data_IF_635095318630
#
_entry.id   IF_635095318630
#
_cell.length_a   1.000
_cell.length_b   1.000
_cell.length_c   1.000
_cell.angle_alpha   90.00
_cell.angle_beta   90.00
_cell.angle_gamma   90.00
#
_symmetry.space_group_name_H-M   'P 1'
#
loop_
_entity.id
_entity.type
_entity.pdbx_description
1 polymer ?
#
# COMPACT_ATOMS: atom_id res chain seq x y z
N UNK A 1 -4.62 1.67 -17.22
CA UNK A 1 -5.67 0.94 -17.84
C UNK A 1 -6.53 0.60 -16.51
N UNK A 2 -6.14 0.23 -15.31
CA UNK A 2 -6.72 0.17 -14.09
C UNK A 2 -7.52 1.20 -13.44
N UNK A 3 -6.76 2.33 -13.44
CA UNK A 3 -7.14 3.55 -12.82
C UNK A 3 -8.61 3.92 -13.79
N UNK A 4 -8.72 4.09 -15.14
CA UNK A 4 -9.59 4.41 -15.84
C UNK A 4 -10.94 3.51 -15.59
N UNK A 5 -10.58 2.03 -15.88
CA UNK A 5 -11.76 1.27 -15.61
C UNK A 5 -12.57 1.61 -13.78
N UNK A 6 -11.76 1.77 -12.81
CA UNK A 6 -12.24 1.89 -11.49
C UNK A 6 -13.02 3.63 -11.93
N UNK A 7 -12.64 4.72 -12.56
CA UNK A 7 -13.08 5.79 -12.89
C UNK A 7 -13.98 5.84 -13.25
N UNK A 8 -14.63 4.77 -14.69
CA UNK A 8 -15.53 4.80 -15.17
C UNK A 8 -16.72 3.54 -14.26
N UNK A 9 -16.38 2.87 -13.97
CA UNK A 9 -17.29 1.85 -12.86
C UNK A 9 -17.87 3.03 -12.07
N UNK A 10 -16.60 4.08 -10.88
CA UNK A 10 -17.00 4.73 -9.92
C UNK A 10 -18.46 5.92 -10.47
N UNK A 11 -18.04 5.98 -11.81
CA UNK A 11 -19.10 7.00 -12.03
C UNK A 11 -20.52 6.58 -12.58
N UNK A 12 -20.26 5.61 -12.70
CA UNK A 12 -21.61 4.27 -12.76
C UNK A 12 -22.40 4.66 -11.91
N UNK A 13 -21.72 3.86 -10.62
CA UNK A 13 -22.11 3.88 -8.98
C UNK A 13 -22.44 4.61 -8.36
N UNK A 14 -21.59 5.86 -8.60
CA UNK A 14 -21.35 6.65 -7.61
C UNK A 14 -21.54 7.07 -6.05
N UNK A 15 -20.77 5.86 -5.60
CA UNK A 15 -20.58 5.79 -4.32
C UNK A 15 -19.45 6.10 -4.00
N UNK A 16 -18.44 6.08 -2.70
CA UNK A 16 -17.25 5.82 -2.28
C UNK A 16 -16.76 4.56 -2.29
N UNK A 17 -15.34 4.68 -2.69
CA UNK A 17 -14.86 3.43 -2.80
C UNK A 17 -13.75 2.96 -2.00
N UNK A 18 -13.71 2.33 -1.19
CA UNK A 18 -12.97 1.93 0.03
C UNK A 18 -11.91 0.74 -0.57
N UNK A 19 -10.66 0.37 -0.65
CA UNK A 19 -10.04 -0.67 -1.28
C UNK A 19 -9.88 -1.72 0.35
N UNK A 20 -10.42 -2.39 0.54
CA UNK A 20 -10.46 -3.49 1.69
C UNK A 20 -8.95 -4.07 2.28
N UNK A 21 -8.31 -3.86 0.62
CA UNK A 21 -6.82 -4.58 1.04
C UNK A 21 -5.42 -3.53 0.26
N UNK A 22 -4.95 -3.06 0.69
CA UNK A 22 -3.63 -2.35 0.13
C UNK A 22 -2.36 -2.95 0.92
N UNK A 23 -1.61 -3.58 0.35
CA UNK A 23 -0.34 -3.71 0.63
C UNK A 23 0.61 -4.18 -0.23
N UNK A 24 2.42 -3.77 -0.09
CA UNK A 24 3.00 -4.21 -1.23
C UNK A 24 4.31 -5.02 0.29
N UNK A 25 5.62 -5.75 -0.71
CA UNK A 25 5.93 -5.83 0.29
C UNK A 25 7.51 -5.40 -0.22
N UNK A 26 8.21 -5.44 0.73
CA UNK A 26 9.66 -4.95 0.61
C UNK A 26 10.47 -5.45 -0.18
N UNK A 27 10.50 -5.80 -1.33
CA UNK A 27 11.10 -6.91 -2.64
C UNK A 27 11.14 -5.66 -4.17
N UNK A 28 12.09 -5.89 -4.15
CA UNK A 28 12.26 -5.42 -5.96
C UNK A 28 11.03 -5.58 -6.43
N UNK A 29 10.67 -4.84 -7.56
CA UNK A 29 8.97 -5.04 -8.44
C UNK A 29 7.81 -5.37 -7.30
N UNK A 30 7.85 -5.73 -6.38
CA UNK A 30 6.61 -5.25 -5.72
C UNK A 30 5.29 -4.82 -6.36
N UNK A 31 5.11 -3.58 -6.96
CA UNK A 31 4.09 -3.42 -7.82
C UNK A 31 3.79 -4.58 -8.88
N UNK A 32 4.62 -5.41 -9.44
CA UNK A 32 4.31 -6.06 -10.54
C UNK A 32 3.20 -6.98 -10.27
N UNK A 33 3.51 -7.87 -8.65
CA UNK A 33 2.57 -9.16 -8.58
C UNK A 33 2.39 -8.76 -6.83
N UNK A 34 1.43 -7.45 -6.95
CA UNK A 34 1.81 -7.62 -5.55
C UNK A 34 0.58 -8.55 -4.18
N UNK A 35 0.01 -9.65 -5.17
CA UNK A 35 -0.44 -10.62 -4.30
C UNK A 35 1.19 -12.02 -3.73
N UNK A 36 2.43 -11.86 -4.67
CA UNK A 36 2.79 -12.98 -4.01
C UNK A 36 3.32 -12.36 -2.53
N UNK A 37 3.48 -13.68 -1.81
CA UNK A 37 4.14 -13.68 -0.40
C UNK A 37 5.25 -13.91 -0.61
N UNK A 38 5.85 -14.12 -1.40
CA UNK A 38 7.48 -15.35 -1.40
C UNK A 38 8.53 -14.60 -2.39
N UNK A 39 9.48 -14.99 -1.89
CA UNK A 39 10.73 -14.48 -3.10
C UNK A 39 11.17 -13.02 -3.47
N UNK A 40 12.01 -13.02 -4.08
CA UNK A 40 12.54 -11.12 -4.42
C UNK A 40 13.56 -11.24 -3.85
N UNK A 41 14.30 -10.38 -4.24
CA UNK A 41 15.69 -9.27 -3.54
C UNK A 41 14.78 -8.55 -2.41
N UNK A 42 15.24 -7.83 -1.27
CA UNK A 42 14.89 -7.01 -0.49
C UNK A 42 14.85 -5.76 -0.84
N UNK A 43 14.19 -4.72 -1.11
CA UNK A 43 13.81 -3.31 -1.45
C UNK A 43 12.66 -3.24 -0.85
N UNK A 44 13.27 -2.60 0.67
CA UNK A 44 12.09 -1.44 0.97
C UNK A 44 12.01 -0.15 0.46
N UNK A 45 12.39 0.70 -0.41
CA UNK A 45 12.20 1.66 -0.90
C UNK A 45 11.40 1.57 -2.33
N UNK A 46 11.59 0.13 -2.99
CA UNK A 46 10.25 -0.40 -3.73
C UNK A 46 8.51 -0.78 -2.80
N UNK A 47 8.78 -0.71 -2.00
CA UNK A 47 7.69 -0.91 -1.04
C UNK A 47 7.46 0.10 -0.75
N UNK A 48 7.67 1.62 -0.50
CA UNK A 48 7.59 2.59 -0.47
C UNK A 48 7.28 3.60 -1.54
N UNK A 49 7.70 3.34 -2.57
CA UNK A 49 7.50 4.30 -4.05
C UNK A 49 6.18 3.71 -4.49
N UNK A 50 5.82 2.07 -3.88
CA UNK A 50 4.59 1.46 -4.76
C UNK A 50 3.42 2.14 -3.71
N UNK A 51 3.38 2.57 -2.73
CA UNK A 51 2.62 3.32 -1.53
C UNK A 51 2.76 4.38 -2.06
N UNK A 52 3.52 5.16 -2.26
CA UNK A 52 3.83 6.42 -2.42
C UNK A 52 2.81 6.79 -4.09
N UNK A 53 2.83 5.66 -5.07
CA UNK A 53 2.26 5.98 -6.04
C UNK A 53 0.62 5.43 -6.35
N UNK A 54 0.40 4.57 -5.32
CA UNK A 54 -1.18 4.68 -4.63
C UNK A 54 -1.53 6.03 -4.35
N UNK A 55 -1.09 6.90 -3.37
CA UNK A 55 -1.34 7.84 -3.21
C UNK A 55 -1.33 8.94 -3.74
N UNK A 56 -0.61 9.09 -4.60
CA UNK A 56 -0.37 10.29 -5.45
C UNK A 56 -1.77 10.20 -6.61
N UNK A 57 -1.86 8.77 -7.19
CA UNK A 57 -3.08 8.49 -7.72
C UNK A 57 -4.63 8.63 -7.07
N UNK A 58 -4.76 8.46 -6.04
CA UNK A 58 -5.98 8.03 -5.46
C UNK A 58 -6.12 9.07 -4.64
N UNK A 59 -5.47 9.81 -3.78
CA UNK A 59 -5.58 10.52 -2.30
C UNK A 59 -6.55 11.86 -3.17
N UNK A 60 -6.43 12.48 -4.39
CA UNK A 60 -6.97 13.94 -5.10
C UNK A 60 -8.33 13.44 -5.90
N UNK A 61 -9.18 12.07 -5.59
CA UNK A 61 -10.15 11.86 -5.77
C UNK A 61 -10.98 11.44 -4.55
N UNK A 62 -12.32 12.80 -4.90
CA UNK A 62 -13.11 12.75 -3.82
C UNK A 62 -13.55 11.79 -3.66
N UNK A 63 -13.81 10.71 -4.83
CA UNK A 63 -14.67 9.21 -4.30
C UNK A 63 -14.02 8.34 -3.36
N UNK A 64 -12.60 8.28 -3.45
CA UNK A 64 -12.00 7.18 -2.88
C UNK A 64 -11.99 7.59 -0.99
N UNK A 65 -12.57 7.02 -0.37
CA UNK A 65 -13.33 7.15 0.68
C UNK A 65 -11.59 6.03 1.52
N UNK A 66 -10.03 5.85 0.96
CA UNK A 66 -9.26 4.99 1.84
C UNK A 66 -9.11 3.96 1.44
N UNK A 67 -8.36 3.13 2.09
CA UNK A 67 -7.40 1.49 2.37
C UNK A 67 -7.49 1.15 3.43
N UNK A 68 -7.89 -0.20 3.30
CA UNK A 68 -7.20 -0.73 4.94
C UNK A 68 -5.72 -1.83 4.35
N UNK A 69 -5.06 -1.41 5.60
CA UNK A 69 -3.47 -2.13 4.80
C UNK A 69 -3.08 -3.54 5.42
N UNK A 70 -3.12 -3.59 4.50
CA UNK A 70 -2.15 -5.67 4.40
C UNK A 70 -0.50 -5.48 4.33
N UNK A 71 0.08 -6.03 5.59
CA UNK A 71 -0.54 -6.35 6.65
C UNK A 71 0.45 -5.35 8.03
N UNK A 72 -0.08 -5.64 9.02
CA UNK A 72 0.88 -5.38 10.26
C UNK A 72 0.39 -6.26 11.30
N UNK A 73 1.56 -6.22 12.41
CA UNK A 73 1.01 -7.44 13.06
C UNK A 73 1.00 -6.63 14.56
N UNK A 74 0.12 -7.01 15.95
CA UNK A 74 -0.13 -6.10 16.86
C UNK A 74 1.20 -6.56 17.75
N UNK A 75 2.27 -7.55 17.83
CA UNK A 75 3.38 -7.42 18.29
C UNK A 75 4.06 -6.21 17.49
N UNK A 76 4.56 -4.74 18.13
CA UNK A 76 5.84 -4.45 17.52
C UNK A 76 6.98 -4.78 17.68
N UNK A 77 7.55 -5.85 18.17
CA UNK A 77 8.75 -6.34 17.87
C UNK A 77 8.81 -7.57 17.20
N UNK A 78 7.46 -7.64 16.01
CA UNK A 78 7.70 -8.21 15.03
C UNK A 78 7.67 -7.68 13.90
N UNK A 79 8.86 -7.39 13.64
CA UNK A 79 9.37 -6.53 12.26
C UNK A 79 9.41 -7.80 11.21
N UNK A 80 9.02 -7.29 9.86
CA UNK A 80 9.04 -7.91 8.85
C UNK A 80 10.53 -8.83 9.04
N UNK A 81 10.68 -10.07 9.30
CA UNK A 81 11.72 -11.09 8.71
C UNK A 81 11.60 -11.58 7.39
N UNK A 82 12.50 -11.05 6.72
CA UNK A 82 12.73 -11.25 4.99
C UNK A 82 12.78 -12.90 5.22
N UNK A 83 11.76 -13.44 4.13
CA UNK A 83 11.35 -14.66 4.09
C UNK A 83 10.20 -15.55 4.93
N UNK A 84 9.59 -14.87 5.78
CA UNK A 84 8.61 -15.25 6.66
C UNK A 84 6.75 -15.16 6.59
N UNK A 85 6.45 -14.34 5.05
CA UNK A 85 5.58 -14.48 4.98
C UNK A 85 5.22 -12.75 5.71
N UNK A 86 6.59 -11.76 6.25
CA UNK A 86 6.16 -10.78 6.76
C UNK A 86 6.89 -9.94 6.18
N UNK A 87 6.89 -9.80 4.58
CA UNK A 87 7.43 -8.59 4.11
C UNK A 87 6.72 -7.13 3.71
N UNK A 88 4.92 -7.77 4.02
CA UNK A 88 4.41 -6.50 3.68
C UNK A 88 4.10 -5.75 5.27
N UNK A 89 4.95 -6.00 6.07
CA UNK A 89 4.77 -4.71 7.27
C UNK A 89 5.86 -3.88 6.80
N UNK A 90 5.12 -2.79 7.45
CA UNK A 90 5.60 -1.55 7.41
C UNK A 90 6.27 -0.60 8.25
N UNK A 91 6.32 -1.25 9.31
CA UNK A 91 7.66 -0.98 10.81
C UNK A 91 8.48 -0.85 10.40
N UNK A 92 9.43 -0.06 10.73
CA UNK A 92 10.66 0.42 11.27
C UNK A 92 11.23 0.26 9.32
N UNK A 93 10.47 1.03 8.29
CA UNK A 93 10.80 1.15 6.78
C UNK A 93 10.54 2.50 6.07
N UNK A 94 10.96 2.97 5.44
CA UNK A 94 11.02 3.66 4.53
C UNK A 94 9.26 3.89 4.30
N UNK A 95 8.82 3.02 4.44
CA UNK A 95 7.19 3.18 3.86
C UNK A 95 6.49 3.81 5.19
N UNK A 96 7.12 3.26 6.46
CA UNK A 96 6.63 3.77 7.48
C UNK A 96 6.15 5.56 7.84
N UNK A 97 7.52 5.89 7.36
CA UNK A 97 7.67 7.71 7.28
C UNK A 97 6.61 8.10 6.48
N UNK A 98 6.60 7.33 5.01
CA UNK A 98 5.99 7.88 3.76
C UNK A 98 4.24 8.06 4.31
N UNK A 99 3.76 6.44 5.12
CA UNK A 99 2.56 6.62 5.28
C UNK A 99 2.21 8.05 6.48
N UNK A 100 3.12 7.69 7.70
CA UNK A 100 2.75 9.38 8.29
C UNK A 100 2.88 10.07 7.31
N UNK A 101 3.19 10.29 6.82
CA UNK A 101 3.11 11.72 5.91
C UNK A 101 2.03 11.71 5.36
N UNK A 102 1.04 10.97 4.50
CA UNK A 102 -0.08 10.82 4.07
C UNK A 102 -1.09 10.74 5.16
N UNK A 103 -1.15 9.90 6.40
CA UNK A 103 -2.46 9.71 7.17
C UNK A 103 -2.52 10.71 7.95
N UNK A 104 -1.24 10.70 8.70
CA UNK A 104 -0.97 11.95 9.61
C UNK A 104 -1.45 13.56 9.15
N UNK A 105 -2.91 14.05 9.55
CA UNK A 105 -2.47 15.80 9.46
C UNK A 105 -1.02 16.54 10.14
N UNK A 106 -0.62 17.18 8.87
CA UNK A 106 0.52 17.96 9.65
C UNK A 106 -0.72 18.95 10.24
N UNK A 107 -0.29 19.25 11.36
CA UNK A 107 -1.16 20.67 12.26
C UNK A 107 -0.55 21.92 11.85
#
# INVERSE_FOLDING_TARGET
>A
PHVRRLNDWQARIQRPVIFTEAGYRTAKGTWRKPWEDKGGAFDEAAQAHAYEAMFTVFAPRTWWGGFYLWKTFTDPARTSRWGDGDGFSFRNRAAERLLQRWLIPTR
#
